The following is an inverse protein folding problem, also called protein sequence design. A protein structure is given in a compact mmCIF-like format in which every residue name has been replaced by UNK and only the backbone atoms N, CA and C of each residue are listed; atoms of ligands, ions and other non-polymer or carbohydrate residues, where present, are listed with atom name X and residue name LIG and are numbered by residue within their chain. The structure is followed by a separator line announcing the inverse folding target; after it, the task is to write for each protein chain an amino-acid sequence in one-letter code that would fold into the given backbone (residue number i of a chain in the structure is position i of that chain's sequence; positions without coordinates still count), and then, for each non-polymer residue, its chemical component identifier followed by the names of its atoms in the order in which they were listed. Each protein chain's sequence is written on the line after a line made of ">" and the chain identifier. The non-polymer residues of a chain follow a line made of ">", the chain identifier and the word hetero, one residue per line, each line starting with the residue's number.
data_IF_011913067243
#
_entry.id   IF_011913067243
#
_cell.length_a   1.000
_cell.length_b   1.000
_cell.length_c   1.000
_cell.angle_alpha   90.00
_cell.angle_beta   90.00
_cell.angle_gamma   90.00
#
_symmetry.space_group_name_H-M   'P 1'
#
loop_
_entity.id
_entity.type
_entity.pdbx_description
1 polymer ?
#
# COMPACT_ATOMS: atom_id res chain seq x y z
N UNK A 1 29.95 -23.46 -73.60
CA UNK A 1 31.40 -23.18 -73.79
C UNK A 1 32.12 -22.42 -72.40
N UNK A 2 32.98 -23.38 -72.05
CA UNK A 2 33.75 -23.09 -71.06
C UNK A 2 34.91 -22.42 -71.12
N UNK A 3 35.15 -20.85 -70.78
CA UNK A 3 35.98 -20.22 -70.82
C UNK A 3 37.28 -20.03 -69.43
N UNK A 4 38.26 -20.38 -70.66
CA UNK A 4 39.94 -21.05 -69.70
C UNK A 4 40.11 -19.65 -69.06
N UNK A 5 39.51 -18.40 -68.97
CA UNK A 5 39.85 -16.93 -68.21
C UNK A 5 38.79 -17.03 -66.96
N UNK A 6 37.32 -17.67 -66.91
CA UNK A 6 36.91 -17.43 -65.94
C UNK A 6 35.94 -18.51 -65.50
N UNK A 7 36.28 -19.73 -64.63
CA UNK A 7 35.85 -20.76 -64.20
C UNK A 7 34.68 -20.49 -63.22
N UNK A 8 33.59 -20.20 -64.19
CA UNK A 8 31.84 -20.29 -63.83
C UNK A 8 31.90 -21.39 -62.56
N UNK A 9 32.32 -22.46 -62.90
CA UNK A 9 31.95 -23.58 -61.65
C UNK A 9 32.66 -23.51 -60.24
N UNK A 10 33.99 -22.79 -60.54
CA UNK A 10 34.61 -22.56 -59.43
C UNK A 10 34.19 -21.50 -58.38
N UNK A 11 33.44 -20.62 -59.24
CA UNK A 11 32.38 -19.05 -59.02
C UNK A 11 31.11 -19.34 -58.27
N UNK A 12 30.69 -20.31 -58.74
CA UNK A 12 29.20 -21.11 -58.03
C UNK A 12 29.76 -21.93 -56.85
N UNK A 13 30.88 -22.56 -56.66
CA UNK A 13 31.52 -23.55 -55.79
C UNK A 13 31.77 -22.38 -54.51
N UNK A 14 32.27 -21.46 -54.66
CA UNK A 14 32.77 -20.17 -53.74
C UNK A 14 31.83 -19.68 -53.31
N UNK A 15 30.38 -19.27 -53.94
CA UNK A 15 29.61 -18.30 -53.65
C UNK A 15 28.60 -19.06 -52.72
N UNK A 16 28.55 -20.74 -53.45
CA UNK A 16 27.82 -21.54 -51.97
C UNK A 16 28.61 -21.75 -50.82
N UNK A 17 29.89 -21.82 -50.85
CA UNK A 17 31.07 -21.80 -49.82
C UNK A 17 30.73 -20.69 -48.69
N UNK A 18 30.50 -19.71 -49.37
CA UNK A 18 30.19 -18.45 -48.47
C UNK A 18 28.94 -18.02 -47.45
N UNK A 19 28.12 -18.72 -48.62
CA UNK A 19 26.84 -19.01 -48.24
C UNK A 19 26.64 -19.61 -46.68
N UNK A 20 27.62 -21.58 -47.16
CA UNK A 20 27.50 -22.35 -45.96
C UNK A 20 27.93 -21.66 -44.71
N UNK A 21 29.44 -20.55 -44.79
CA UNK A 21 29.65 -20.31 -43.84
C UNK A 21 29.43 -19.23 -43.29
N UNK A 22 28.43 -18.35 -43.66
CA UNK A 22 27.85 -17.25 -43.21
C UNK A 22 26.29 -17.99 -42.03
N UNK A 23 26.22 -18.94 -43.27
CA UNK A 23 24.70 -19.59 -41.91
C UNK A 23 25.28 -20.52 -40.71
N UNK A 24 26.51 -20.71 -40.86
CA UNK A 24 27.20 -21.70 -40.04
C UNK A 24 27.83 -20.47 -38.74
N UNK A 25 28.12 -19.50 -39.11
CA UNK A 25 28.46 -18.86 -38.11
C UNK A 25 27.22 -18.23 -37.59
N UNK A 26 26.29 -17.99 -38.07
CA UNK A 26 24.74 -17.70 -37.46
C UNK A 26 24.42 -19.12 -36.58
N UNK A 27 24.48 -20.30 -37.32
CA UNK A 27 24.03 -21.27 -36.18
C UNK A 27 24.53 -21.12 -35.26
N UNK A 28 26.47 -20.91 -34.98
CA UNK A 28 27.09 -21.09 -33.74
C UNK A 28 26.86 -19.90 -32.92
N UNK A 29 26.13 -18.98 -33.32
CA UNK A 29 26.17 -17.50 -32.57
C UNK A 29 24.68 -17.77 -31.87
N UNK A 30 23.76 -18.62 -32.59
CA UNK A 30 22.57 -18.92 -31.75
C UNK A 30 22.99 -20.08 -31.00
N UNK A 31 23.69 -20.97 -31.10
CA UNK A 31 24.02 -21.83 -30.18
C UNK A 31 24.75 -21.26 -28.77
N UNK A 32 25.97 -20.56 -29.17
CA UNK A 32 26.11 -19.61 -27.66
C UNK A 32 25.93 -18.94 -27.00
N UNK A 33 24.57 -18.25 -27.75
CA UNK A 33 23.98 -17.35 -26.80
C UNK A 33 22.56 -17.74 -26.38
N UNK A 34 21.84 -18.71 -27.14
CA UNK A 34 20.41 -19.49 -26.83
C UNK A 34 19.67 -18.66 -27.51
N UNK A 35 20.30 -17.92 -28.17
CA UNK A 35 19.16 -16.93 -29.15
C UNK A 35 19.18 -17.38 -30.29
N UNK A 36 17.74 -17.35 -31.16
CA UNK A 36 17.95 -16.89 -32.66
C UNK A 36 17.94 -15.22 -33.08
N UNK A 37 17.51 -14.73 -32.18
CA UNK A 37 17.38 -13.13 -32.35
C UNK A 37 18.25 -12.11 -30.93
N UNK A 38 19.55 -12.49 -31.30
CA UNK A 38 20.33 -11.78 -30.60
C UNK A 38 20.66 -10.26 -30.31
N UNK A 39 20.53 -9.82 -31.95
CA UNK A 39 20.35 -8.06 -32.13
C UNK A 39 19.59 -7.54 -33.33
N UNK A 40 19.59 -6.31 -33.14
CA UNK A 40 18.98 -5.43 -33.87
C UNK A 40 18.66 -6.05 -35.23
N UNK A 41 20.08 -6.50 -35.67
CA UNK A 41 20.61 -7.01 -37.28
C UNK A 41 19.97 -8.41 -37.98
N UNK A 42 19.54 -9.45 -36.78
CA UNK A 42 18.92 -10.24 -36.68
C UNK A 42 17.71 -10.76 -37.30
N UNK A 43 16.75 -9.93 -36.31
CA UNK A 43 15.28 -9.26 -36.73
C UNK A 43 15.04 -7.95 -35.54
N UNK A 44 14.82 -6.99 -36.29
CA UNK A 44 14.77 -5.41 -35.68
C UNK A 44 13.30 -5.30 -34.89
N UNK A 45 12.16 -5.75 -36.22
CA UNK A 45 10.91 -5.71 -35.13
C UNK A 45 11.27 -6.52 -33.57
N UNK A 46 11.40 -7.64 -33.89
CA UNK A 46 11.58 -9.00 -33.11
C UNK A 46 12.33 -8.34 -31.63
N UNK A 47 13.79 -8.05 -32.08
CA UNK A 47 14.47 -7.39 -30.92
C UNK A 47 14.17 -6.67 -30.49
N UNK A 48 13.28 -5.35 -31.17
CA UNK A 48 12.52 -3.89 -30.46
C UNK A 48 11.65 -4.39 -29.56
N UNK A 49 10.46 -5.29 -29.66
CA UNK A 49 9.36 -5.89 -28.70
C UNK A 49 10.30 -6.20 -27.63
N UNK A 50 11.08 -7.51 -27.94
CA UNK A 50 11.73 -7.91 -26.88
C UNK A 50 12.83 -7.24 -25.86
N UNK A 51 13.18 -6.21 -26.27
CA UNK A 51 13.83 -5.09 -25.52
C UNK A 51 12.86 -4.32 -24.53
N UNK A 52 11.24 -3.93 -25.16
CA UNK A 52 10.54 -3.65 -24.51
C UNK A 52 9.91 -4.70 -23.35
N UNK A 53 9.88 -5.53 -23.47
CA UNK A 53 9.30 -6.82 -22.50
C UNK A 53 10.15 -7.11 -21.61
N UNK A 54 11.93 -7.10 -21.94
CA UNK A 54 12.77 -7.15 -20.67
C UNK A 54 12.86 -5.90 -20.06
N UNK A 55 12.59 -5.13 -20.54
CA UNK A 55 12.04 -3.45 -19.48
C UNK A 55 11.04 -3.30 -18.91
N UNK A 56 9.88 -4.13 -19.18
CA UNK A 56 8.88 -4.33 -18.26
C UNK A 56 8.81 -5.22 -17.13
N UNK A 57 9.63 -6.31 -17.60
CA UNK A 57 10.20 -7.36 -16.95
C UNK A 57 11.17 -6.93 -15.34
N UNK A 58 11.83 -6.17 -15.77
CA UNK A 58 12.75 -5.34 -15.28
C UNK A 58 12.21 -4.66 -13.89
N UNK A 59 11.15 -3.58 -14.35
CA UNK A 59 10.30 -2.81 -14.25
C UNK A 59 9.55 -3.60 -12.92
N UNK A 60 8.80 -5.04 -13.42
CA UNK A 60 7.96 -5.20 -12.49
C UNK A 60 8.96 -6.02 -11.07
N UNK A 61 10.12 -6.31 -11.31
CA UNK A 61 10.86 -6.78 -10.54
C UNK A 61 11.11 -5.49 -9.19
N UNK A 62 10.83 -4.30 -9.64
CA UNK A 62 11.28 -3.26 -8.81
C UNK A 62 9.83 -3.21 -8.24
N UNK A 63 9.11 -3.65 -8.79
CA UNK A 63 7.67 -3.08 -7.83
C UNK A 63 7.45 -4.84 -7.09
N UNK A 64 7.76 -5.61 -7.35
CA UNK A 64 7.55 -7.20 -6.42
C UNK A 64 8.35 -6.91 -5.47
N UNK A 65 9.69 -6.04 -5.54
CA UNK A 65 10.74 -5.89 -4.59
C UNK A 65 9.78 -4.64 -3.26
N UNK A 66 9.29 -3.62 -4.07
CA UNK A 66 8.37 -2.37 -3.20
C UNK A 66 7.01 -2.84 -2.51
N UNK A 67 6.23 -3.93 -3.90
CA UNK A 67 5.43 -4.74 -2.67
C UNK A 67 5.92 -5.89 -1.57
N UNK A 68 6.81 -6.14 -1.73
CA UNK A 68 7.53 -6.90 -0.57
C UNK A 68 7.74 -6.23 0.97
N UNK A 69 8.44 -5.00 0.93
CA UNK A 69 8.57 -4.12 1.62
C UNK A 69 7.25 -3.35 2.05
N UNK A 70 6.15 -3.08 1.03
CA UNK A 70 4.77 -2.71 1.52
C UNK A 70 4.16 -3.29 2.37
N UNK A 71 4.30 -5.09 1.57
CA UNK A 71 3.93 -5.84 2.79
C UNK A 71 4.39 -6.26 4.55
N UNK A 72 5.64 -5.71 4.05
CA UNK A 72 6.29 -6.75 5.53
C UNK A 72 6.31 -5.44 6.31
N UNK A 73 6.07 -4.07 6.32
CA UNK A 73 5.53 -2.47 6.82
C UNK A 73 3.89 -2.96 7.58
N UNK A 74 3.23 -3.01 6.66
CA UNK A 74 1.52 -3.19 7.18
C UNK A 74 1.84 -4.75 7.97
N UNK A 75 2.62 -6.12 7.86
CA UNK A 75 2.56 -6.76 8.82
C UNK A 75 3.05 -6.83 10.15
N UNK A 76 3.64 -5.56 10.41
CA UNK A 76 4.59 -5.11 11.39
C UNK A 76 3.18 -4.16 11.90
N UNK A 77 2.43 -3.13 11.31
CA UNK A 77 1.59 -2.67 11.93
C UNK A 77 0.12 -3.87 12.53
N UNK A 78 0.04 -4.02 11.51
CA UNK A 78 -1.24 -5.05 11.98
C UNK A 78 -1.17 -6.13 13.33
N UNK A 79 0.20 -6.77 13.18
CA UNK A 79 0.25 -7.25 14.64
C UNK A 79 0.64 -6.88 15.47
N UNK A 80 1.14 -5.72 15.23
CA UNK A 80 0.98 -4.48 16.54
C UNK A 80 -0.06 -3.99 16.98
N UNK A 81 -0.97 -3.51 16.04
CA UNK A 81 -2.71 -3.50 16.03
C UNK A 81 -3.33 -4.69 17.04
N UNK A 82 -3.27 -5.82 16.61
CA UNK A 82 -3.77 -7.12 17.19
C UNK A 82 -3.43 -7.21 18.44
N UNK A 83 -1.89 -6.85 18.85
CA UNK A 83 -1.57 -6.92 20.03
C UNK A 83 -1.91 -6.30 20.92
N UNK A 84 -2.23 -4.90 20.80
CA UNK A 84 -2.99 -3.85 21.20
C UNK A 84 -4.37 -4.36 21.82
N UNK A 85 -5.12 -4.84 20.77
CA UNK A 85 -6.50 -5.56 20.65
C UNK A 85 -6.37 -6.36 22.13
N UNK A 86 -5.52 -7.53 21.80
CA UNK A 86 -5.72 -8.43 23.22
C UNK A 86 -4.88 -7.62 24.38
N UNK A 87 -4.33 -7.02 24.77
CA UNK A 87 -3.85 -5.65 25.68
C UNK A 87 -5.02 -5.16 26.55
N UNK A 88 -5.72 -4.58 25.61
CA UNK A 88 -7.21 -3.70 25.55
C UNK A 88 -7.94 -4.64 26.17
N UNK A 89 -8.78 -6.41 25.78
CA UNK A 89 -9.32 -7.16 26.38
C UNK A 89 -9.04 -7.49 27.72
N UNK A 90 -7.55 -7.53 27.33
CA UNK A 90 -7.39 -8.07 28.88
C UNK A 90 -7.18 -6.51 29.87
N UNK A 91 -7.15 -5.48 30.31
CA UNK A 91 -7.38 -4.60 30.39
C UNK A 91 -8.69 -4.11 30.79
N UNK A 92 -9.86 -4.92 29.73
CA UNK A 92 -11.66 -4.86 30.16
C UNK A 92 -11.46 -5.95 31.29
N UNK A 93 -10.76 -7.10 31.12
CA UNK A 93 -11.27 -7.89 32.44
C UNK A 93 -10.92 -7.18 33.17
N UNK A 94 -9.91 -6.43 33.79
CA UNK A 94 -9.80 -6.01 34.97
C UNK A 94 -10.51 -4.80 35.22
N UNK A 95 -10.83 -4.22 34.41
CA UNK A 95 -12.09 -2.87 34.28
C UNK A 95 -13.17 -3.64 35.27
N UNK A 96 -13.58 -4.72 34.85
CA UNK A 96 -15.11 -5.57 35.35
C UNK A 96 -14.70 -5.95 36.58
N UNK A 97 -13.78 -6.72 36.52
CA UNK A 97 -13.57 -7.19 37.95
C UNK A 97 -13.48 -5.84 38.88
N UNK A 98 -12.77 -4.32 39.15
CA UNK A 98 -13.19 -3.30 39.54
C UNK A 98 -13.97 -2.99 40.27
N UNK A 99 -15.19 -3.50 39.39
CA UNK A 99 -16.72 -2.93 39.65
C UNK A 99 -17.38 -3.89 40.78
N UNK A 100 -16.76 -4.68 41.67
CA UNK A 100 -16.76 -6.16 42.32
C UNK A 100 -16.56 -4.80 43.52
N UNK A 101 -17.16 -5.36 44.51
CA UNK A 101 -17.08 -4.03 46.21
C UNK A 101 -16.59 -4.83 46.90
N UNK A 102 -15.75 -5.98 47.00
CA UNK A 102 -14.60 -6.66 47.69
C UNK A 102 -13.19 -6.77 47.01
N UNK A 103 -12.81 -5.50 46.45
CA UNK A 103 -11.72 -5.81 45.68
C UNK A 103 -10.70 -4.77 45.61
N UNK A 104 -9.41 -4.53 45.23
CA UNK A 104 -8.47 -3.72 45.75
C UNK A 104 -8.62 -2.97 44.49
N UNK A 105 -8.98 -2.28 44.53
CA UNK A 105 -8.98 -0.98 43.06
C UNK A 105 -7.47 -0.80 42.69
N UNK A 106 -6.70 -0.40 43.91
CA UNK A 106 -5.70 0.18 43.97
C UNK A 106 -4.49 -0.58 43.12
N UNK A 107 -4.82 -1.97 43.32
CA UNK A 107 -3.26 -2.78 42.86
C UNK A 107 -4.32 -3.16 41.30
N UNK A 108 -5.48 -3.32 41.35
CA UNK A 108 -6.29 -3.33 39.93
C UNK A 108 -5.64 -2.13 38.81
N UNK A 109 -5.74 -0.61 39.17
CA UNK A 109 -5.36 0.58 39.04
C UNK A 109 -3.90 0.39 38.07
N UNK A 110 -3.01 0.05 38.94
CA UNK A 110 -2.08 -0.25 38.95
C UNK A 110 -0.93 -1.47 37.94
N UNK A 111 -1.94 -2.77 37.55
CA UNK A 111 -2.56 -3.07 36.75
C UNK A 111 -2.52 -2.56 35.13
N UNK A 112 -3.73 -1.51 34.98
CA UNK A 112 -3.76 -0.89 34.16
C UNK A 112 -2.68 -0.06 33.87
N UNK A 113 -2.18 0.75 34.89
CA UNK A 113 -1.37 1.50 34.07
C UNK A 113 0.03 0.88 33.70
N UNK A 114 -0.02 -0.35 33.79
CA UNK A 114 1.61 -1.24 33.86
C UNK A 114 1.35 -2.03 32.30
N UNK A 115 -0.04 -2.62 31.61
CA UNK A 115 -0.89 -2.51 30.60
C UNK A 115 -0.63 -1.18 29.76
N UNK A 116 -1.25 -0.29 29.87
CA UNK A 116 -1.21 1.42 29.30
C UNK A 116 0.58 1.52 29.05
N UNK A 117 1.60 0.95 29.62
CA UNK A 117 2.68 1.18 29.44
C UNK A 117 3.10 0.26 28.24
N UNK A 118 2.51 -0.92 28.20
CA UNK A 118 3.13 -1.95 27.53
C UNK A 118 2.62 -1.83 26.18
N UNK A 119 1.37 -0.96 25.50
CA UNK A 119 0.53 -0.69 24.72
C UNK A 119 1.88 0.45 24.35
N UNK A 120 2.12 1.55 25.04
CA UNK A 120 3.02 2.46 24.40
C UNK A 120 4.05 2.01 24.13
N UNK A 121 4.82 1.16 24.40
CA UNK A 121 5.90 0.14 24.17
C UNK A 121 5.50 -0.56 22.42
N UNK A 122 4.58 -1.01 22.66
CA UNK A 122 4.00 -2.14 21.23
C UNK A 122 3.58 -1.07 20.21
N UNK A 123 3.18 0.12 20.59
CA UNK A 123 3.24 1.40 19.36
C UNK A 123 4.47 1.82 19.38
N UNK A 124 5.26 2.15 19.98
CA UNK A 124 6.82 2.62 19.88
C UNK A 124 7.34 1.93 18.86
N UNK A 125 7.50 0.65 19.05
CA UNK A 125 8.19 -0.37 18.69
C UNK A 125 7.82 -0.73 16.92
N UNK A 126 5.90 -0.32 16.81
CA UNK A 126 5.74 -0.88 15.58
C UNK A 126 6.31 -0.52 14.16
N UNK A 127 7.65 -0.51 13.95
CA UNK A 127 8.31 0.48 12.81
C UNK A 127 9.25 -0.56 11.89
N UNK A 128 8.87 -0.01 10.90
CA UNK A 128 9.67 -1.41 9.91
C UNK A 128 10.80 -0.23 8.93
N UNK A 129 11.92 -0.01 9.07
CA UNK A 129 12.94 0.56 8.51
C UNK A 129 12.63 2.34 9.00
N UNK A 130 12.26 2.58 10.13
CA UNK A 130 12.08 3.98 10.56
C UNK A 130 10.31 4.34 10.43
N UNK A 131 9.83 3.25 9.39
CA UNK A 131 8.18 3.44 9.23
C UNK A 131 7.53 2.82 10.12
N UNK A 132 6.79 3.84 10.96
CA UNK A 132 5.64 3.69 12.04
C UNK A 132 4.11 3.82 11.28
N UNK A 133 3.42 3.26 11.03
CA UNK A 133 2.08 3.19 10.96
C UNK A 133 1.40 3.25 12.02
N UNK A 134 1.26 3.51 13.35
CA UNK A 134 0.68 3.45 14.28
C UNK A 134 0.67 4.30 15.66
N UNK A 135 1.71 5.17 15.11
CA UNK A 135 2.13 6.06 16.71
C UNK A 135 1.73 7.54 15.86
N UNK A 136 0.93 7.63 15.25
CA UNK A 136 0.12 8.78 14.37
C UNK A 136 1.56 9.68 14.22
N UNK A 137 3.31 9.38 13.82
CA UNK A 137 4.40 9.96 12.97
C UNK A 137 4.10 10.37 11.61
N UNK A 138 3.30 9.23 11.42
CA UNK A 138 2.40 9.56 9.57
C UNK A 138 0.91 10.08 9.64
N UNK A 139 0.85 11.06 9.30
CA UNK A 139 -0.50 11.72 8.84
C UNK A 139 -1.22 11.86 8.00
N UNK A 140 -0.39 11.16 6.50
CA UNK A 140 -0.67 11.10 4.90
C UNK A 140 -0.82 9.57 5.02
N UNK A 141 -1.00 9.47 3.97
CA UNK A 141 -0.90 7.52 3.45
C UNK A 141 0.00 7.27 3.04
N UNK A 142 0.50 6.19 2.98
CA UNK A 142 1.93 5.55 2.54
C UNK A 142 1.33 4.88 0.90
N UNK A 143 2.21 5.34 0.01
CA UNK A 143 1.72 4.45 -1.13
C UNK A 143 2.75 3.65 -1.17
N UNK A 144 1.78 2.37 -1.60
CA UNK A 144 3.18 1.48 -1.97
C UNK A 144 2.83 0.87 -3.71
N UNK A 145 4.24 1.24 -4.53
CA UNK A 145 4.06 0.98 -5.95
C UNK A 145 3.41 -0.09 -6.44
N UNK A 146 2.40 -0.42 -6.91
CA UNK A 146 1.56 -1.69 -7.23
C UNK A 146 1.92 -2.02 -8.40
N UNK A 147 2.31 -1.39 -9.42
CA UNK A 147 1.78 -1.78 -11.31
C UNK A 147 2.70 -0.51 -12.25
N UNK A 148 3.22 -0.81 -13.26
CA UNK A 148 3.71 0.18 -14.24
C UNK A 148 2.40 -0.20 -15.31
N UNK A 149 2.03 0.97 -15.37
CA UNK A 149 0.65 0.82 -16.75
C UNK A 149 1.59 1.03 -18.02
N UNK A 150 1.36 0.15 -18.79
CA UNK A 150 2.30 1.10 -20.19
C UNK A 150 0.97 1.70 -20.80
N UNK A 151 1.17 3.15 -21.64
CA UNK A 151 0.30 3.63 -22.22
C UNK A 151 0.75 4.49 -23.79
N UNK A 152 0.07 4.68 -24.86
CA UNK A 152 0.83 4.97 -26.09
C UNK A 152 1.77 6.51 -25.71
N UNK A 153 1.65 7.20 -24.74
CA UNK A 153 1.99 8.18 -24.79
C UNK A 153 3.30 7.82 -23.29
N UNK A 154 3.62 6.79 -22.74
CA UNK A 154 4.65 6.78 -21.47
C UNK A 154 3.99 5.80 -20.32
N UNK A 155 4.66 5.61 -19.27
CA UNK A 155 4.86 4.74 -18.58
C UNK A 155 3.99 5.44 -17.17
N UNK A 156 2.60 4.77 -16.85
CA UNK A 156 2.25 5.23 -15.22
C UNK A 156 2.26 4.07 -14.24
N UNK A 157 2.68 4.83 -12.92
CA UNK A 157 2.90 4.10 -11.70
C UNK A 157 1.58 3.84 -10.99
N UNK A 158 0.84 2.91 -11.08
CA UNK A 158 0.09 2.28 -10.09
C UNK A 158 0.55 2.12 -8.66
N UNK A 159 -0.36 3.04 -7.67
CA UNK A 159 -0.02 2.79 -6.29
C UNK A 159 -1.35 2.17 -5.10
N UNK A 160 -1.01 1.28 -4.28
CA UNK A 160 -1.82 1.07 -3.57
C UNK A 160 -1.27 2.02 -2.17
N UNK A 161 -2.35 2.98 -1.88
CA UNK A 161 -2.41 3.64 -0.47
C UNK A 161 -2.71 3.29 0.88
N UNK A 162 -2.18 2.90 2.02
CA UNK A 162 -2.35 2.62 3.58
C UNK A 162 -2.21 3.80 3.59
N UNK A 163 -3.78 3.79 4.54
CA UNK A 163 -3.43 5.23 5.37
C UNK A 163 -3.24 4.41 7.12
N UNK A 164 -1.81 5.51 7.60
CA UNK A 164 -1.93 5.43 8.85
C UNK A 164 -2.98 5.24 10.16
N UNK A 165 -3.22 4.59 10.89
CA UNK A 165 -3.56 4.67 12.24
C UNK A 165 -2.96 4.87 13.40
N UNK A 166 -3.25 6.27 13.57
CA UNK A 166 -2.89 6.66 15.38
C UNK A 166 -3.32 6.16 16.45
N UNK A 167 -2.53 4.88 16.73
CA UNK A 167 -2.80 4.08 18.31
C UNK A 167 -2.27 4.25 19.13
N UNK A 168 -1.49 5.83 18.85
CA UNK A 168 -0.55 6.44 20.39
C UNK A 168 -1.55 6.43 21.57
N UNK A 169 -1.35 6.61 23.04
CA UNK A 169 -1.91 6.91 24.06
C UNK A 169 -1.51 8.92 24.27
N UNK A 170 -0.94 9.43 23.22
CA UNK A 170 -0.71 10.51 23.19
C UNK A 170 -2.10 11.52 22.87
N UNK A 171 -2.34 12.47 24.35
CA UNK A 171 -3.58 13.59 24.37
C UNK A 171 -2.89 14.71 23.27
N UNK A 172 -3.89 14.90 22.23
CA UNK A 172 -4.09 15.84 21.16
C UNK A 172 -3.59 17.10 21.94
N UNK A 173 -3.20 18.27 20.90
CA UNK A 173 -3.34 19.85 21.76
C UNK A 173 -4.57 20.17 21.48
N UNK A 174 -5.03 20.94 22.55
CA UNK A 174 -6.51 21.37 22.13
C UNK A 174 -6.45 22.53 21.06
N UNK A 175 -7.54 22.88 20.14
CA UNK A 175 -7.55 23.98 19.76
C UNK A 175 -8.18 25.03 19.94
N UNK A 176 -7.88 26.20 19.29
CA UNK A 176 -8.14 27.53 20.21
C UNK A 176 -9.62 28.06 19.87
N UNK A 177 -10.26 27.39 19.85
CA UNK A 177 -11.61 27.81 19.29
C UNK A 177 -13.00 26.16 19.95
N UNK A 178 -11.63 25.31 20.26
CA UNK A 178 -12.33 23.95 20.31
C UNK A 178 -12.80 23.03 21.66
N UNK A 179 -12.43 24.17 22.95
CA UNK A 179 -13.49 23.91 23.94
C UNK A 179 -14.27 24.85 24.42
N UNK A 180 -15.64 24.38 24.24
CA UNK A 180 -17.14 24.90 24.51
C UNK A 180 -17.90 24.17 25.48
N UNK A 181 -17.67 24.81 26.55
CA UNK A 181 -18.71 24.22 27.44
C UNK A 181 -20.56 25.49 27.30
N UNK A 182 -21.23 24.49 28.03
CA UNK A 182 -22.71 25.22 28.42
C UNK A 182 -22.47 24.56 29.68
N UNK A 183 -23.17 25.54 30.75
CA UNK A 183 -23.54 24.97 32.19
C UNK A 183 -24.91 24.63 32.34
N UNK A 184 -25.79 24.34 31.31
CA UNK A 184 -26.77 23.31 31.61
C UNK A 184 -27.24 23.26 30.13
N UNK A 185 -28.34 22.41 29.48
CA UNK A 185 -29.22 21.90 29.11
C UNK A 185 -30.59 21.88 29.15
N UNK A 186 -31.61 22.38 29.29
CA UNK A 186 -33.06 22.41 29.82
C UNK A 186 -33.95 22.00 28.50
N UNK A 187 -34.85 21.40 28.55
CA UNK A 187 -36.09 20.53 27.92
C UNK A 187 -36.45 21.65 27.32
N UNK A 188 -36.24 21.48 25.78
CA UNK A 188 -36.76 22.56 24.86
C UNK A 188 -35.67 23.68 24.62
N UNK A 189 -34.61 23.57 25.76
CA UNK A 189 -33.88 25.00 24.87
C UNK A 189 -32.66 24.57 24.09
N UNK A 190 -32.25 24.70 23.02
CA UNK A 190 -31.06 24.27 22.20
C UNK A 190 -30.06 24.91 22.68
N UNK A 191 -28.60 24.30 22.94
CA UNK A 191 -27.63 25.13 22.68
C UNK A 191 -26.94 25.11 21.75
N UNK A 192 -26.09 25.99 21.40
CA UNK A 192 -25.53 25.89 20.35
C UNK A 192 -23.88 26.32 20.39
N UNK A 193 -23.05 25.90 20.21
CA UNK A 193 -21.71 25.61 20.43
C UNK A 193 -20.81 25.83 19.16
N UNK A 194 -20.41 27.49 18.85
CA UNK A 194 -19.67 28.12 17.91
C UNK A 194 -18.74 27.76 18.08
N UNK A 195 -17.64 27.67 16.17
CA UNK A 195 -16.15 27.90 16.49
C UNK A 195 -15.87 26.28 15.46
N UNK A 196 -16.95 25.67 15.23
CA UNK A 196 -16.04 24.69 14.04
C UNK A 196 -16.21 25.49 12.70
N UNK A 197 -15.11 25.71 11.99
CA UNK A 197 -14.68 26.13 10.74
C UNK A 197 -13.97 24.90 9.98
N UNK A 198 -14.47 24.68 8.48
CA UNK A 198 -14.22 23.48 7.72
C UNK A 198 -13.28 24.29 6.84
N UNK A 199 -12.21 23.84 6.62
CA UNK A 199 -10.82 24.33 5.59
C UNK A 199 -11.28 23.09 4.50
N UNK A 200 -12.22 24.16 3.68
CA UNK A 200 -12.42 23.46 1.98
C UNK A 200 -13.37 23.71 1.40
N UNK A 201 -13.45 23.89 -0.24
CA UNK A 201 -14.33 24.59 -0.75
C UNK A 201 -15.42 23.54 -1.20
N UNK A 202 -16.75 24.26 -1.07
CA UNK A 202 -18.13 23.11 -1.24
C UNK A 202 -18.53 22.46 0.39
N UNK A 203 -17.60 22.65 1.77
CA UNK A 203 -18.83 22.22 2.77
C UNK A 203 -17.57 20.89 2.90
N UNK A 204 -16.41 20.32 2.20
CA UNK A 204 -15.97 19.45 2.67
C UNK A 204 -14.44 19.80 3.21
N UNK A 205 -14.55 18.88 4.07
CA UNK A 205 -12.73 18.76 4.67
C UNK A 205 -11.72 18.82 3.35
N UNK A 206 -10.34 19.98 3.46
CA UNK A 206 -9.63 19.89 2.78
C UNK A 206 -8.64 18.55 3.18
N UNK A 207 -7.93 17.89 2.65
CA UNK A 207 -6.96 17.00 2.59
C UNK A 207 -5.93 17.87 2.67
N UNK A 208 -5.21 18.25 3.74
CA UNK A 208 -3.56 18.38 4.47
C UNK A 208 -3.90 20.14 4.60
N UNK A 209 -4.02 20.78 5.80
CA UNK A 209 -3.70 21.97 6.42
C UNK A 209 -2.19 21.67 6.84
N UNK A 210 -0.93 22.04 6.21
CA UNK A 210 0.27 21.37 6.44
C UNK A 210 0.83 22.46 7.68
N UNK A 211 1.36 21.56 8.77
CA UNK A 211 2.12 22.41 9.67
C UNK A 211 2.09 23.96 10.15
N UNK A 212 0.79 24.20 10.68
CA UNK A 212 0.63 24.97 11.39
C UNK A 212 0.24 24.63 13.29
N UNK A 213 1.25 25.31 13.96
CA UNK A 213 1.13 25.15 15.19
C UNK A 213 -0.18 24.79 15.36
N UNK A 214 -0.57 24.02 15.86
CA UNK A 214 -2.33 23.36 16.64
C UNK A 214 -2.98 24.65 17.34
N UNK A 215 -1.75 25.41 18.15
CA UNK A 215 -2.60 26.76 19.23
C UNK A 215 -3.20 27.60 18.15
N UNK A 216 -3.29 28.12 17.07
CA UNK A 216 -3.67 29.02 16.24
C UNK A 216 -4.62 28.73 15.04
N UNK A 217 -5.55 27.45 14.98
CA UNK A 217 -6.17 27.62 14.06
C UNK A 217 -7.67 26.95 14.47
N UNK A 218 -8.34 27.35 14.28
CA UNK A 218 -9.66 27.42 13.89
C UNK A 218 -10.57 26.11 13.37
N UNK A 219 -10.33 25.81 12.08
CA UNK A 219 -10.16 25.13 11.38
C UNK A 219 -9.50 23.38 11.51
N UNK A 220 -11.02 22.67 11.47
CA UNK A 220 -10.95 21.60 11.65
C UNK A 220 -10.40 20.86 10.22
N UNK A 221 -9.22 20.11 10.79
CA UNK A 221 -8.41 19.23 9.40
C UNK A 221 -9.18 17.68 9.56
N UNK A 222 -8.79 16.58 8.61
CA UNK A 222 -8.44 15.41 8.80
C UNK A 222 -7.68 14.76 9.98
N UNK A 223 -8.34 14.14 11.22
CA UNK A 223 -6.97 13.62 11.81
C UNK A 223 -7.49 14.55 13.11
N UNK A 224 -8.21 15.58 12.82
CA UNK A 224 -8.20 16.07 14.36
C UNK A 224 -9.60 15.52 15.05
N UNK A 225 -9.64 15.97 16.73
CA UNK A 225 -10.90 14.78 17.01
C UNK A 225 -11.52 15.55 17.66
N UNK A 226 -12.87 15.23 17.63
CA UNK A 226 -13.98 16.19 18.28
C UNK A 226 -14.70 15.43 19.52
N UNK A 227 -14.34 15.76 20.62
CA UNK A 227 -15.07 14.92 21.66
C UNK A 227 -16.34 15.93 22.31
N UNK A 228 -17.93 15.19 22.38
CA UNK A 228 -19.16 16.00 22.81
C UNK A 228 -19.23 15.07 24.08
N UNK A 229 -19.12 15.73 25.13
CA UNK A 229 -19.90 15.43 26.15
C UNK A 229 -21.57 15.76 26.48
N UNK A 230 -22.34 14.61 26.79
CA UNK A 230 -23.95 14.91 27.09
C UNK A 230 -23.87 14.24 28.60
N UNK A 231 -23.81 14.81 29.41
CA UNK A 231 -24.23 14.81 31.00
C UNK A 231 -22.75 13.68 31.21
N UNK A 232 -23.02 12.25 31.47
CA UNK A 232 -21.93 11.53 31.68
C UNK A 232 -21.73 11.01 30.84
N UNK A 233 -22.09 10.85 29.74
CA UNK A 233 -21.51 10.03 28.16
C UNK A 233 -21.10 10.83 27.16
N UNK A 234 -19.64 10.10 26.86
CA UNK A 234 -18.92 11.10 26.04
C UNK A 234 -19.08 9.90 24.36
N UNK A 235 -19.25 10.78 23.45
CA UNK A 235 -19.21 11.10 21.65
C UNK A 235 -17.52 11.38 21.93
N UNK A 236 -17.19 10.94 20.64
CA UNK A 236 -15.85 10.90 20.10
C UNK A 236 -15.81 10.77 18.51
N UNK A 237 -15.40 11.63 17.49
CA UNK A 237 -15.09 11.48 16.19
C UNK A 237 -13.98 11.94 16.00
N UNK A 238 -13.39 11.04 14.96
CA UNK A 238 -11.95 11.62 14.15
C UNK A 238 -12.37 11.97 13.30
N UNK A 239 -11.64 13.18 12.12
CA UNK A 239 -12.54 14.24 11.57
C UNK A 239 -11.39 13.27 10.31
N UNK A 240 -12.30 12.56 9.15
CA UNK A 240 -11.76 12.00 7.93
C UNK A 240 -11.65 13.29 7.03
N UNK A 241 -10.95 12.71 6.05
CA UNK A 241 -10.65 13.59 4.31
C UNK A 241 -12.13 13.21 3.68
N UNK A 242 -12.76 14.26 3.50
CA UNK A 242 -14.12 14.73 2.67
C UNK A 242 -15.09 14.87 3.66
N UNK A 243 -14.88 14.67 4.95
CA UNK A 243 -15.94 14.77 5.86
C UNK A 243 -16.82 16.29 5.48
N UNK A 244 -18.07 16.33 5.83
CA UNK A 244 -18.77 17.15 5.66
C UNK A 244 -19.69 17.39 6.87
N UNK A 245 -20.43 18.41 7.49
CA UNK A 245 -21.09 18.39 8.96
C UNK A 245 -22.14 17.68 8.96
N UNK A 246 -22.56 16.67 8.13
CA UNK A 246 -23.55 15.92 7.99
C UNK A 246 -22.59 14.56 8.90
N UNK A 247 -21.74 14.49 8.41
CA UNK A 247 -21.27 12.72 8.27
C UNK A 247 -20.51 13.26 10.00
N UNK A 248 -19.83 14.23 10.58
CA UNK A 248 -19.39 14.59 11.60
C UNK A 248 -20.55 14.19 12.31
N UNK A 249 -21.36 15.22 12.61
CA UNK A 249 -22.72 14.79 13.16
C UNK A 249 -23.43 12.98 13.24
N UNK A 250 -23.38 12.64 12.70
CA UNK A 250 -23.31 11.13 12.30
C UNK A 250 -22.62 10.72 12.86
N UNK A 251 -21.65 11.25 12.59
CA UNK A 251 -20.12 9.88 13.31
C UNK A 251 -20.24 10.52 14.95
N UNK A 252 -20.58 11.60 15.31
CA UNK A 252 -20.76 12.45 17.18
C UNK A 252 -21.86 11.31 17.32
N UNK A 253 -22.91 11.57 17.04
CA UNK A 253 -24.27 10.46 17.63
C UNK A 253 -24.36 8.78 17.29
N UNK A 254 -23.72 8.46 16.26
CA UNK A 254 -23.00 6.84 16.23
C UNK A 254 -21.96 6.55 17.56
N UNK A 255 -21.39 7.47 18.07
CA UNK A 255 -20.17 7.36 19.08
C UNK A 255 -21.02 7.51 20.30
N UNK A 256 -22.00 8.67 20.75
CA UNK A 256 -22.65 8.94 21.70
C UNK A 256 -24.07 7.61 22.12
N UNK A 257 -24.19 7.10 20.93
CA UNK A 257 -25.40 6.10 21.01
C UNK A 257 -24.56 4.62 21.47
N UNK A 258 -23.56 4.50 20.82
CA UNK A 258 -22.65 3.02 21.42
C UNK A 258 -22.37 3.51 22.70
N UNK A 259 -21.88 4.73 23.35
CA UNK A 259 -22.01 4.81 24.60
C UNK A 259 -23.41 5.36 25.49
N UNK A 260 -24.61 4.51 24.87
CA UNK A 260 -25.77 4.36 25.78
C UNK A 260 -26.36 5.81 25.91
N UNK A 261 -26.37 6.66 24.95
CA UNK A 261 -27.29 7.74 24.88
C UNK A 261 -28.07 7.11 23.88
N UNK A 262 -29.11 7.21 24.28
CA UNK A 262 -30.53 7.38 23.52
C UNK A 262 -30.61 8.76 22.54
N UNK A 263 -30.71 7.99 21.24
CA UNK A 263 -30.78 8.85 19.35
C UNK A 263 -32.01 9.59 20.08
N UNK A 264 -33.29 9.33 20.70
CA UNK A 264 -34.20 10.43 21.12
C UNK A 264 -33.70 11.39 22.18
N UNK A 265 -32.85 10.81 22.77
CA UNK A 265 -32.91 11.76 24.12
C UNK A 265 -32.19 13.09 23.59
N UNK A 266 -31.44 13.28 22.60
CA UNK A 266 -30.78 14.32 22.05
C UNK A 266 -31.18 14.54 20.77
N UNK A 267 -30.88 15.96 20.22
CA UNK A 267 -30.82 16.08 18.16
C UNK A 267 -29.52 17.02 18.80
N UNK A 268 -28.88 16.27 17.37
CA UNK A 268 -27.67 16.95 17.25
C UNK A 268 -27.58 17.73 15.60
N UNK A 269 -27.44 18.76 15.01
CA UNK A 269 -27.53 19.56 14.31
C UNK A 269 -25.76 20.83 14.23
N UNK A 270 -25.15 20.52 12.65
CA UNK A 270 -24.15 21.15 12.31
C UNK A 270 -24.55 22.48 11.14
N UNK A 271 -24.88 23.42 11.47
CA UNK A 271 -24.53 24.22 10.19
C UNK A 271 -24.13 25.69 10.73
N UNK A 272 -23.11 25.68 9.42
CA UNK A 272 -22.12 27.44 9.49
C UNK A 272 -21.55 27.25 9.99
N UNK A 273 -21.07 26.08 10.70
CA UNK A 273 -19.63 25.93 11.86
C UNK A 273 -20.06 25.99 12.78
N UNK A 274 -21.44 25.92 13.34
CA UNK A 274 -22.20 25.80 14.64
C UNK A 274 -22.74 24.57 15.30
N UNK A 275 -22.18 23.90 15.91
CA UNK A 275 -22.99 22.70 16.41
C UNK A 275 -24.12 22.87 17.69
N UNK A 276 -25.34 22.74 17.29
CA UNK A 276 -26.81 22.73 17.86
C UNK A 276 -26.57 21.27 18.76
N UNK A 277 -27.18 21.49 19.99
CA UNK A 277 -27.53 20.32 20.50
C UNK A 277 -28.63 20.61 21.46
N UNK A 278 -30.07 20.02 21.10
CA UNK A 278 -31.29 19.99 21.81
C UNK A 278 -31.33 19.01 22.79
N UNK A 279 -31.80 19.09 24.15
CA UNK A 279 -32.47 18.12 24.86
C UNK A 279 -33.59 18.18 25.28
N UNK A 280 -34.23 16.47 24.19
CA UNK A 280 -35.29 16.43 25.07
C UNK A 280 -36.26 15.51 25.73
N UNK A 281 -35.03 15.71 26.68
CA UNK A 281 -35.29 14.89 28.18
C UNK A 281 -35.95 16.05 28.92
N UNK A 282 -36.81 15.41 30.15
CA UNK A 282 -36.89 16.56 31.21
C UNK A 282 -35.59 16.46 32.21
N UNK A 283 -34.77 16.14 32.17
CA UNK A 283 -33.27 15.89 33.01
C UNK A 283 -32.74 17.36 32.48
N UNK A 284 -31.86 17.87 33.20
CA UNK A 284 -31.03 19.32 32.77
C UNK A 284 -29.68 17.96 32.43
N UNK A 285 -29.18 18.56 31.68
CA UNK A 285 -27.82 17.81 31.22
C UNK A 285 -27.09 18.83 30.91
N UNK A 286 -25.52 18.84 31.30
CA UNK A 286 -24.42 19.73 30.85
C UNK A 286 -24.01 19.14 29.86
N UNK A 287 -22.94 20.06 29.09
CA UNK A 287 -22.93 19.75 27.59
C UNK A 287 -21.59 20.15 27.43
N UNK A 288 -20.28 19.54 26.72
CA UNK A 288 -19.42 20.32 26.17
C UNK A 288 -18.90 19.80 25.11
N UNK A 289 -18.04 21.07 24.33
CA UNK A 289 -17.29 20.07 23.39
C UNK A 289 -15.72 20.61 23.27
N UNK A 290 -14.88 19.79 22.77
CA UNK A 290 -13.84 19.73 23.10
C UNK A 290 -13.37 19.24 21.36
N UNK A 291 -12.40 20.15 20.85
CA UNK A 291 -11.74 19.56 19.40
C UNK A 291 -10.35 19.57 19.83
N UNK A 292 -9.45 18.26 19.36
CA UNK A 292 -7.86 18.71 19.60
C UNK A 292 -7.16 17.75 18.40
N UNK A 293 -6.21 18.58 18.09
CA UNK A 293 -5.31 17.68 17.23
C UNK A 293 -4.55 16.61 17.57
N UNK A 294 -3.88 15.72 16.77
CA UNK A 294 -2.62 15.43 16.99
C UNK A 294 -2.62 14.36 18.07
N UNK A 295 -4.32 14.07 18.61
CA UNK A 295 -5.00 13.27 19.20
C UNK A 295 -4.71 11.97 18.77
N UNK A 296 -4.40 10.60 19.62
CA UNK A 296 -4.06 9.23 19.94
C UNK A 296 -5.29 8.74 19.88
N UNK A 297 -5.68 7.54 18.94
CA UNK A 297 -6.86 6.52 18.62
C UNK A 297 -7.01 6.24 20.69
N UNK A 298 -6.08 5.96 21.16
CA UNK A 298 -5.80 4.94 22.45
C UNK A 298 -5.41 6.30 23.98
N UNK A 299 -5.76 7.93 23.40
CA UNK A 299 -5.12 8.24 24.24
C UNK A 299 -6.31 8.45 25.75
N UNK A 300 -7.22 7.98 25.59
CA UNK A 300 -8.48 7.41 26.69
C UNK A 300 -7.55 6.46 27.76
N UNK A 301 -6.58 6.09 27.55
CA UNK A 301 -5.80 5.52 28.48
C UNK A 301 -4.84 6.03 29.24
N UNK A 302 -4.80 7.34 28.86
CA UNK A 302 -3.66 8.53 30.09
C UNK A 302 -4.70 8.66 31.57
N UNK A 303 -5.96 8.74 30.97
CA UNK A 303 -6.91 9.02 31.94
C UNK A 303 -8.08 8.00 32.79
N UNK A 304 -7.92 7.02 32.24
CA UNK A 304 -8.79 5.66 32.55
C UNK A 304 -8.58 5.68 33.99
N UNK A 305 -9.74 5.65 34.93
CA UNK A 305 -9.36 5.36 36.41
C UNK A 305 -10.46 4.27 36.69
N UNK A 306 -10.10 3.49 37.89
CA UNK A 306 -11.18 2.41 37.90
C UNK A 306 -11.17 2.85 39.86
N UNK A 307 -10.34 3.67 40.59
CA UNK A 307 -10.21 3.92 41.73
C UNK A 307 -11.71 3.74 42.60
N UNK A 308 -12.87 4.23 42.03
CA UNK A 308 -14.16 4.03 42.39
C UNK A 308 -14.85 2.92 41.54
N UNK A 309 -16.06 2.40 42.04
CA UNK A 309 -17.29 1.83 41.34
C UNK A 309 -17.50 2.16 40.24
N UNK A 310 -18.02 3.82 40.42
CA UNK A 310 -18.46 4.47 39.17
C UNK A 310 -17.51 4.98 38.09
N UNK A 311 -16.47 5.25 38.77
CA UNK A 311 -15.53 5.40 37.70
C UNK A 311 -14.82 4.17 36.85
N UNK A 312 -15.17 3.02 37.36
CA UNK A 312 -15.14 1.25 36.46
C UNK A 312 -15.95 1.38 35.67
N UNK A 313 -17.42 1.92 35.95
CA UNK A 313 -17.85 1.61 35.08
C UNK A 313 -18.38 2.67 33.92
N UNK A 314 -17.54 3.81 34.03
CA UNK A 314 -17.47 4.79 32.98
C UNK A 314 -16.27 4.24 32.16
N UNK A 315 -14.85 3.38 33.21
CA UNK A 315 -13.81 2.73 32.14
C UNK A 315 -14.44 2.05 31.08
N UNK A 316 -15.44 1.02 31.76
CA UNK A 316 -15.79 0.27 31.01
C UNK A 316 -16.05 0.57 29.19
N UNK A 317 -17.01 1.91 29.57
CA UNK A 317 -17.29 2.28 28.00
C UNK A 317 -16.67 2.72 27.48
N UNK A 318 -15.29 3.51 28.12
CA UNK A 318 -14.35 4.11 27.06
C UNK A 318 -13.14 2.80 26.73
N UNK A 319 -13.25 1.90 27.53
CA UNK A 319 -12.41 0.80 27.16
C UNK A 319 -12.72 0.41 25.66
N UNK A 320 -13.99 0.02 25.58
CA UNK A 320 -14.70 -0.69 24.78
C UNK A 320 -14.60 0.54 23.08
N UNK A 321 -14.37 1.64 23.26
CA UNK A 321 -14.52 2.28 21.88
C UNK A 321 -12.89 1.96 21.57
N UNK A 322 -12.13 2.12 22.73
CA UNK A 322 -10.07 1.94 22.37
C UNK A 322 -10.36 0.41 21.66
N UNK A 323 -11.18 -0.10 21.97
CA UNK A 323 -10.94 -2.01 21.54
C UNK A 323 -11.61 -1.50 20.37
N UNK A 324 -12.30 -1.31 19.82
CA UNK A 324 -12.88 -1.17 18.70
C UNK A 324 -12.23 -0.03 17.59
N UNK A 325 -11.38 0.79 18.47
CA UNK A 325 -10.67 1.76 17.13
C UNK A 325 -9.79 0.82 16.96
N UNK A 326 -8.56 -0.30 17.50
CA UNK A 326 -7.54 -0.76 17.89
C UNK A 326 -8.42 -2.13 16.59
N UNK A 327 -9.05 -2.89 16.64
CA UNK A 327 -9.58 -4.00 15.83
C UNK A 327 -9.96 -3.18 14.68
N UNK A 328 -10.62 -1.86 14.35
CA UNK A 328 -10.78 -1.17 12.95
C UNK A 328 -9.28 -1.30 12.21
N UNK A 329 -8.13 -0.72 13.05
CA UNK A 329 -6.95 -0.58 12.76
C UNK A 329 -6.36 -2.18 12.09
N UNK A 330 -6.70 -3.08 12.91
CA UNK A 330 -5.86 -4.14 12.49
C UNK A 330 -6.92 -4.59 11.25
N UNK A 331 -8.12 -4.48 10.67
CA UNK A 331 -8.91 -4.93 9.84
C UNK A 331 -8.66 -4.09 8.43
N UNK A 332 -8.28 -3.14 8.95
CA UNK A 332 -7.68 -1.86 7.60
C UNK A 332 -6.55 -2.28 7.10
N UNK A 333 -5.48 -2.45 8.06
CA UNK A 333 -4.76 -2.88 7.66
C UNK A 333 -4.59 -4.82 7.30
N UNK A 334 -4.79 -5.32 7.83
CA UNK A 334 -5.42 -6.91 7.19
C UNK A 334 -5.80 -6.84 5.78
N UNK A 335 -6.76 -5.99 5.40
CA UNK A 335 -7.33 -6.12 4.11
C UNK A 335 -6.26 -5.08 3.25
N UNK A 336 -5.57 -4.05 3.77
CA UNK A 336 -4.56 -3.74 2.81
C UNK A 336 -3.75 -4.87 2.37
N UNK A 337 -3.18 -5.38 3.48
CA UNK A 337 -1.67 -6.59 3.46
C UNK A 337 -2.45 -7.59 2.30
N UNK A 338 -4.01 -7.73 2.20
CA UNK A 338 -4.35 -8.84 0.98
C UNK A 338 -4.28 -7.97 0.09
N UNK A 339 -4.42 -7.14 -0.20
CA UNK A 339 -4.59 -5.89 -1.27
C UNK A 339 -3.13 -6.80 -1.77
N UNK A 340 -2.39 -6.33 -1.51
CA UNK A 340 -0.72 -6.08 -1.85
C UNK A 340 0.15 -7.56 -1.73
N UNK A 341 -0.75 -8.62 -1.12
CA UNK A 341 -0.40 -10.25 -1.63
C UNK A 341 -1.10 -10.38 -3.10
N UNK A 342 -2.38 -10.29 -3.46
CA UNK A 342 -2.95 -10.37 -4.37
C UNK A 342 -2.09 -9.67 -5.51
N UNK A 343 -1.65 -8.42 -5.23
CA UNK A 343 -1.34 -8.02 -6.57
C UNK A 343 0.03 -8.40 -6.95
N UNK A 344 0.81 -9.01 -5.62
CA UNK A 344 2.41 -9.60 -5.80
C UNK A 344 2.59 -10.56 -6.04
N UNK A 345 1.28 -11.53 -6.41
CA UNK A 345 1.35 -12.96 -6.98
C UNK A 345 0.45 -12.41 -8.57
N UNK A 346 0.03 -11.41 -8.46
CA UNK A 346 -0.74 -10.84 -10.24
C UNK A 346 0.95 -10.64 -10.84
N UNK A 347 1.68 -9.78 -10.52
CA UNK A 347 2.93 -8.95 -10.83
C UNK A 347 3.72 -10.40 -11.36
N UNK A 348 3.78 -11.41 -9.94
CA UNK A 348 4.85 -12.39 -10.17
C UNK A 348 4.46 -13.28 -11.40
N UNK A 349 3.20 -13.67 -11.63
CA UNK A 349 2.56 -14.04 -12.97
C UNK A 349 2.64 -13.47 -14.12
N UNK A 350 2.43 -12.16 -14.22
CA UNK A 350 2.69 -11.19 -15.40
C UNK A 350 4.16 -11.19 -15.78
N UNK A 351 4.94 -11.29 -14.70
CA UNK A 351 6.40 -11.24 -15.31
C UNK A 351 7.13 -12.52 -15.63
N UNK A 352 6.44 -13.63 -15.22
CA UNK A 352 6.67 -15.30 -15.54
C UNK A 352 5.93 -15.44 -17.44
N UNK A 353 4.86 -14.72 -17.30
CA UNK A 353 3.89 -14.34 -18.98
C UNK A 353 4.94 -14.05 -19.50
N UNK A 354 5.61 -12.51 -19.45
CA UNK A 354 6.17 -11.86 -20.23
C UNK A 354 7.51 -12.54 -20.49
N UNK A 355 8.03 -13.39 -19.26
CA UNK A 355 9.72 -14.00 -19.55
C UNK A 355 9.38 -15.18 -20.20
N UNK A 356 8.45 -16.32 -20.49
CA UNK A 356 8.00 -17.07 -21.83
C UNK A 356 7.73 -16.52 -23.20
N UNK A 357 6.94 -14.69 -23.22
CA UNK A 357 7.00 -14.60 -24.17
C UNK A 357 7.83 -14.03 -24.75
N UNK A 358 9.04 -13.51 -24.37
CA UNK A 358 10.26 -13.21 -24.91
C UNK A 358 10.77 -14.72 -25.13
N UNK A 359 11.18 -15.74 -24.72
CA UNK A 359 11.63 -16.62 -24.85
C UNK A 359 11.22 -17.43 -25.89
N UNK A 360 9.84 -17.38 -26.14
CA UNK A 360 8.81 -18.10 -27.34
C UNK A 360 9.32 -17.26 -28.81
N UNK A 361 9.60 -15.69 -28.80
CA UNK A 361 9.91 -14.69 -29.60
C UNK A 361 11.62 -14.85 -30.12
N UNK A 362 12.46 -15.16 -28.67
CA UNK A 362 14.02 -15.16 -29.01
C UNK A 362 14.98 -16.67 -28.36
N UNK A 363 13.96 -17.09 -28.32
CA UNK A 363 15.29 -18.65 -27.72
C UNK A 363 15.00 -19.39 -28.73
N UNK A 364 16.48 -19.94 -28.83
CA UNK A 364 16.93 -21.13 -30.29
C UNK A 364 16.95 -22.18 -29.21
N UNK A 365 15.79 -23.22 -30.22
CA UNK A 365 15.83 -24.25 -30.56
C UNK A 365 17.58 -25.38 -30.76
N UNK A 366 17.84 -25.89 -29.41
CA UNK A 366 18.77 -25.99 -29.68
C UNK A 366 19.22 -27.39 -30.28
N UNK A 367 17.89 -28.39 -30.20
CA UNK A 367 18.05 -29.33 -30.85
C UNK A 367 18.14 -28.93 -32.81
N UNK A 368 17.47 -28.42 -32.99
CA UNK A 368 17.11 -28.31 -34.56
C UNK A 368 18.38 -27.43 -35.07
N UNK A 369 19.04 -26.73 -34.03
CA UNK A 369 20.41 -25.75 -34.34
C UNK A 369 21.82 -26.33 -33.93
N UNK A 370 21.72 -27.44 -33.09
CA UNK A 370 22.82 -28.63 -33.04
C UNK A 370 22.60 -29.44 -34.46
N UNK A 371 21.42 -29.59 -34.91
CA UNK A 371 21.34 -30.57 -36.34
C UNK A 371 21.74 -29.84 -37.09
N UNK A 372 21.30 -28.32 -37.70
CA UNK A 372 21.43 -27.69 -38.42
C UNK A 372 23.34 -27.84 -38.74
N UNK A 373 23.83 -27.55 -37.41
CA UNK A 373 24.99 -26.94 -37.56
C UNK A 373 26.07 -28.53 -38.31
N UNK A 374 25.52 -29.26 -37.68
CA UNK A 374 26.17 -30.59 -38.16
C UNK A 374 25.95 -30.46 -39.43
N UNK A 375 24.74 -30.73 -40.11
CA UNK A 375 24.69 -30.24 -41.44
C UNK A 375 24.98 -29.70 -42.41
N UNK A 376 25.43 -28.13 -42.01
CA UNK A 376 26.25 -27.39 -42.38
C UNK A 376 27.73 -27.45 -41.90
N UNK A 377 28.36 -28.12 -41.61
CA UNK A 377 29.78 -28.55 -40.77
C UNK A 377 30.15 -29.45 -42.28
N UNK A 378 29.39 -30.45 -42.34
CA UNK A 378 29.15 -31.72 -43.35
C UNK A 378 28.77 -31.42 -45.40
N UNK A 379 28.19 -29.96 -45.13
CA UNK A 379 28.01 -29.25 -46.49
C UNK A 379 29.63 -28.44 -46.75
N UNK A 380 29.69 -27.96 -45.84
CA UNK A 380 31.18 -27.17 -45.87
C UNK A 380 32.17 -28.02 -46.29
N UNK A 381 32.76 -29.66 -45.75
CA UNK A 381 33.34 -30.41 -46.45
C UNK A 381 33.24 -30.84 -47.67
N UNK A 382 31.91 -30.94 -48.10
CA UNK A 382 31.38 -31.59 -49.25
C UNK A 382 32.05 -30.31 -50.34
N UNK A 383 31.27 -28.80 -50.07
CA UNK A 383 32.03 -27.47 -50.93
C UNK A 383 33.22 -27.85 -51.31
N UNK A 384 34.24 -27.87 -50.18
CA UNK A 384 35.72 -27.97 -50.38
C UNK A 384 36.25 -29.21 -51.62
N UNK A 385 35.39 -30.24 -51.58
CA UNK A 385 35.79 -31.20 -52.21
C UNK A 385 34.93 -30.58 -53.75
N UNK A 386 33.89 -29.89 -53.77
CA UNK A 386 33.58 -29.14 -55.34
C UNK A 386 33.96 -28.52 -55.71
N UNK A 387 34.60 -27.62 -54.86
CA UNK A 387 35.94 -26.49 -55.00
C UNK A 387 36.84 -27.09 -55.81
N UNK A 388 37.46 -28.25 -54.79
CA UNK A 388 38.85 -28.88 -55.61
C UNK A 388 38.50 -29.38 -57.38
N UNK A 389 37.30 -30.15 -56.91
CA UNK A 389 36.79 -31.01 -58.47
C UNK A 389 37.16 -29.54 -59.30
N UNK A 390 36.04 -28.77 -58.97
CA UNK A 390 35.98 -27.58 -59.89
C UNK A 390 37.07 -26.52 -60.59
N UNK A 391 38.22 -26.99 -59.71
CA UNK A 391 39.43 -26.26 -60.44
C UNK A 391 40.37 -27.14 -60.68
N UNK A 392 40.14 -28.29 -61.04
CA UNK A 392 40.74 -29.53 -61.49
C UNK A 392 40.35 -29.41 -63.15
N UNK A 393 39.08 -28.96 -63.48
CA UNK A 393 38.21 -28.82 -65.10
C UNK A 393 38.92 -28.40 -65.97
N UNK A 394 39.91 -27.15 -65.38
CA UNK A 394 40.60 -26.15 -66.95
C UNK A 394 41.66 -26.89 -67.04
N UNK A 395 42.54 -28.24 -65.76
CA UNK A 395 43.88 -28.40 -66.15
C UNK A 395 43.58 -29.70 -66.47
N UNK A 396 42.05 -30.21 -66.74
CA UNK A 396 42.32 -31.28 -67.91
C UNK A 396 42.16 -31.34 -69.00
N UNK A 397 41.36 -29.90 -68.94
CA UNK A 397 41.40 -29.43 -70.44
C UNK A 397 42.74 -28.96 -71.06
N UNK A 398 43.90 -28.22 -70.40
CA UNK A 398 45.34 -27.75 -70.84
C UNK A 398 45.38 -29.24 -70.81
N UNK A 399 45.70 -30.12 -70.25
CA UNK A 399 46.37 -31.23 -70.58
C UNK A 399 45.90 -31.71 -71.97
N UNK A 400 44.95 -31.44 -72.54
CA UNK A 400 44.02 -32.42 -73.51
C UNK A 400 44.66 -31.81 -75.08
N UNK A 401 45.28 -30.34 -74.97
CA UNK A 401 45.85 -29.34 -75.90
C UNK A 401 47.19 -29.11 -75.98
N UNK A 402 47.65 -30.40 -75.05
CA UNK A 402 49.39 -30.04 -74.95
C UNK A 402 49.54 -31.51 -75.85
#
# INVERSE_FOLDING_TARGET
>A
MSSILTNTSAMVALQTMKGINTNMNKVQAEISTGKTVNSAKDNAAVWAISKVMESDVKGFKGISDSLSLGSSTISVARTASEKITDLLTEMKGKIVAAQQDNVDRTKIQTDIANLTKQIQSVVGAAQFNGLNLVDGSQTTTVDILSSLDRTATGVTASKISVTAQNLSTTAGAALTNGTLSAASVVTGTPVTLNGFTFQGTGGALAKDAPTANPATTTALIAGDTITLNIGSKTGRYVVQEGDTADSLVTGLKNSLTANGLSDTDFTLTLASGALTVANNTNNAAAISVSATRGTGGLAGLSTLDVSTKTNAATALGNIEGMIQTATKAAAEFGSAQTRIDIQAEFISQLSDALTSGIGSLVDADMEEASARLQALQVQQQLGIQALSIANQQPQNLLSLFR
#
